data_IF_962961835627
#
_entry.id   IF_962961835627
#
_cell.length_a   1.000
_cell.length_b   1.000
_cell.length_c   1.000
_cell.angle_alpha   90.00
_cell.angle_beta   90.00
_cell.angle_gamma   90.00
#
_symmetry.space_group_name_H-M   'P 1'
#
loop_
_entity.id
_entity.type
_entity.pdbx_description
1 polymer ?
#
# COMPACT_ATOMS: atom_id res chain seq x y z
N UNK A 1 32.40 34.28 1.47
CA UNK A 1 33.26 32.95 2.36
C UNK A 1 32.27 32.05 2.93
N UNK A 2 32.41 30.88 2.98
CA UNK A 2 31.79 29.75 3.34
C UNK A 2 32.41 29.69 5.22
N UNK A 3 30.93 29.80 5.99
CA UNK A 3 31.64 29.97 7.09
C UNK A 3 32.07 28.05 7.39
N UNK A 4 32.92 28.30 8.05
CA UNK A 4 34.16 27.02 7.96
C UNK A 4 34.09 25.87 9.37
N UNK A 5 32.72 27.14 10.07
CA UNK A 5 32.31 26.15 11.23
C UNK A 5 30.99 26.41 11.64
N UNK A 6 30.20 25.80 10.93
CA UNK A 6 28.71 26.26 10.74
C UNK A 6 27.88 25.82 12.22
N UNK A 7 27.42 26.38 12.84
CA UNK A 7 26.68 25.93 14.19
C UNK A 7 25.21 25.52 13.85
N UNK A 8 25.25 23.88 13.35
CA UNK A 8 24.04 23.17 13.49
C UNK A 8 23.36 23.02 14.32
N UNK A 9 23.66 22.96 15.30
CA UNK A 9 22.90 22.27 16.67
C UNK A 9 21.51 22.88 16.66
N UNK A 10 21.27 24.12 16.68
CA UNK A 10 20.02 24.25 16.53
C UNK A 10 19.21 23.96 15.59
N UNK A 11 19.50 23.56 14.17
CA UNK A 11 19.08 22.23 13.05
C UNK A 11 18.58 20.91 13.59
N UNK A 12 19.87 20.10 13.46
CA UNK A 12 19.76 18.96 14.68
C UNK A 12 18.83 19.26 15.86
N UNK A 13 18.89 19.86 16.85
CA UNK A 13 17.42 20.02 17.74
C UNK A 13 16.16 19.95 17.08
N UNK A 14 15.85 20.93 15.95
CA UNK A 14 14.47 20.83 15.17
C UNK A 14 14.04 19.87 14.26
N UNK A 15 15.21 19.16 14.18
CA UNK A 15 14.60 17.91 13.21
C UNK A 15 14.51 16.80 14.42
N UNK A 16 14.92 16.43 15.65
CA UNK A 16 14.45 15.57 16.17
C UNK A 16 13.29 15.87 17.26
N UNK A 17 12.76 17.41 17.49
CA UNK A 17 12.17 17.42 17.72
C UNK A 17 10.75 17.29 16.70
N UNK A 18 11.02 17.49 15.68
CA UNK A 18 9.60 17.30 14.37
C UNK A 18 10.03 15.53 14.86
N UNK A 19 10.56 14.89 14.58
CA UNK A 19 10.70 13.47 14.35
C UNK A 19 9.89 12.97 15.69
N UNK A 20 10.36 13.42 17.01
CA UNK A 20 9.35 13.21 18.45
C UNK A 20 7.80 13.54 17.84
N UNK A 21 7.66 14.46 17.70
CA UNK A 21 6.54 14.86 17.72
C UNK A 21 5.46 13.97 16.80
N UNK A 22 6.10 13.51 15.30
CA UNK A 22 5.37 12.84 14.18
C UNK A 22 4.95 11.66 15.03
N UNK A 23 6.26 10.35 15.47
CA UNK A 23 6.21 9.90 16.35
C UNK A 23 5.23 9.76 17.62
N UNK A 24 4.98 11.07 18.05
CA UNK A 24 3.59 10.79 19.06
C UNK A 24 2.09 10.96 18.49
N UNK A 25 2.07 11.51 17.35
CA UNK A 25 0.88 11.85 16.36
C UNK A 25 0.51 10.35 16.17
N UNK A 26 1.63 9.45 15.59
CA UNK A 26 1.09 8.31 15.57
C UNK A 26 0.86 7.28 16.57
N UNK A 27 1.49 7.03 17.75
CA UNK A 27 1.11 6.79 18.93
C UNK A 27 0.08 6.86 19.41
N UNK A 28 -0.52 8.38 19.16
CA UNK A 28 -2.16 8.95 19.46
C UNK A 28 -3.26 8.52 18.38
N UNK A 29 -2.94 8.09 17.29
CA UNK A 29 -3.28 8.00 16.01
C UNK A 29 -3.88 6.21 16.52
N UNK A 30 -2.65 5.66 16.64
CA UNK A 30 -3.03 3.85 16.94
C UNK A 30 -4.34 4.03 18.22
N UNK A 31 -3.77 4.87 19.59
CA UNK A 31 -4.69 4.45 20.64
C UNK A 31 -6.00 5.06 20.38
N UNK A 32 -6.69 5.65 19.25
CA UNK A 32 -7.38 6.12 18.77
C UNK A 32 -8.27 5.25 18.34
N UNK A 33 -7.34 5.37 17.01
CA UNK A 33 -8.01 3.43 16.47
C UNK A 33 -8.42 2.22 17.03
N UNK A 34 -7.77 1.67 17.89
CA UNK A 34 -7.97 0.92 19.25
C UNK A 34 -9.24 1.37 19.89
N UNK A 35 -9.27 2.35 20.42
CA UNK A 35 -10.51 2.86 21.00
C UNK A 35 -11.73 2.48 20.45
N UNK A 36 -11.56 3.11 18.70
CA UNK A 36 -12.53 2.93 18.05
C UNK A 36 -12.87 1.61 17.54
N UNK A 37 -11.74 0.29 17.15
CA UNK A 37 -11.58 -0.68 17.09
C UNK A 37 -11.91 -0.72 15.55
N UNK A 38 -10.67 0.48 15.09
CA UNK A 38 -11.13 0.33 13.50
C UNK A 38 -9.61 -0.60 13.42
N UNK A 39 -9.58 -1.01 12.14
CA UNK A 39 -8.63 -1.99 11.28
C UNK A 39 -7.11 -1.33 11.57
N UNK A 40 -5.96 -1.71 12.24
CA UNK A 40 -4.84 -1.44 12.39
C UNK A 40 -4.11 -1.69 11.25
N UNK A 41 -3.25 -1.47 10.08
CA UNK A 41 -2.57 -1.87 8.95
C UNK A 41 -1.61 -0.05 8.78
N UNK A 42 -0.60 0.00 8.20
CA UNK A 42 -0.03 0.52 7.48
C UNK A 42 -1.06 1.66 6.54
N UNK A 43 -1.80 1.50 5.94
CA UNK A 43 -2.33 2.14 5.18
C UNK A 43 -3.49 3.20 5.98
N UNK A 44 -4.36 2.24 6.69
CA UNK A 44 -5.36 3.26 7.62
C UNK A 44 -4.75 3.95 8.82
N UNK A 45 -3.24 3.71 9.17
CA UNK A 45 -2.50 4.63 10.37
C UNK A 45 -1.97 5.63 9.43
N UNK A 46 -1.38 5.30 8.20
CA UNK A 46 -1.15 6.47 7.29
C UNK A 46 -2.27 7.54 7.03
N UNK A 47 -3.46 6.79 6.49
CA UNK A 47 -4.17 8.39 6.34
C UNK A 47 -5.07 8.73 7.65
N UNK A 48 -5.08 8.03 8.63
CA UNK A 48 -5.74 8.88 9.71
C UNK A 48 -4.37 9.67 10.60
N UNK A 49 -3.38 9.26 10.47
CA UNK A 49 -2.68 9.83 11.13
C UNK A 49 -2.01 11.02 10.03
N UNK A 50 -2.28 11.50 9.08
CA UNK A 50 -1.37 11.84 7.78
C UNK A 50 0.23 12.20 7.75
N UNK A 51 0.66 10.71 8.16
CA UNK A 51 1.92 10.94 8.04
C UNK A 51 2.18 9.78 6.60
N UNK A 52 2.92 9.82 6.50
CA UNK A 52 3.42 9.34 5.10
C UNK A 52 4.02 7.31 5.26
N UNK A 53 3.87 6.93 4.12
CA UNK A 53 4.43 4.84 4.25
C UNK A 53 5.56 5.03 4.83
N UNK A 54 6.69 5.84 4.22
CA UNK A 54 7.98 6.04 4.30
C UNK A 54 8.34 6.00 5.45
N UNK A 55 7.91 7.25 5.92
CA UNK A 55 8.07 7.16 7.49
C UNK A 55 7.65 6.11 8.90
N UNK A 56 6.33 5.75 8.30
CA UNK A 56 5.84 4.63 9.04
C UNK A 56 7.05 3.14 9.23
N UNK A 57 7.29 3.01 7.76
CA UNK A 57 8.68 1.96 7.54
C UNK A 57 10.12 2.37 7.78
N UNK A 58 10.23 3.65 7.80
CA UNK A 58 11.75 4.21 8.14
C UNK A 58 11.65 3.77 10.09
N UNK A 59 10.98 3.96 10.85
CA UNK A 59 11.34 3.89 11.96
C UNK A 59 11.06 2.37 12.47
N UNK A 60 11.64 1.79 12.89
CA UNK A 60 11.36 0.34 13.13
C UNK A 60 10.30 0.02 14.33
N UNK A 61 10.60 0.80 15.52
CA UNK A 61 9.72 1.08 16.73
C UNK A 61 8.26 1.42 16.56
N UNK A 62 8.27 1.72 15.53
CA UNK A 62 6.50 2.39 14.80
C UNK A 62 5.84 0.75 13.74
N UNK A 63 6.87 0.48 13.17
CA UNK A 63 6.51 -0.71 12.20
C UNK A 63 6.04 -1.93 13.18
N UNK A 64 6.97 -1.92 14.12
CA UNK A 64 7.01 -3.04 15.11
C UNK A 64 5.81 -3.42 15.64
N UNK A 65 5.20 -1.82 16.41
CA UNK A 65 4.06 -1.45 17.02
C UNK A 65 3.03 -1.75 15.86
N UNK A 66 2.85 -1.63 14.76
CA UNK A 66 1.54 -2.09 14.16
C UNK A 66 1.37 -3.01 13.58
N UNK A 67 2.96 -3.90 13.11
CA UNK A 67 2.55 -5.40 13.07
C UNK A 67 2.32 -6.07 13.72
N UNK A 68 2.41 -5.97 15.40
CA UNK A 68 2.66 -6.54 16.76
C UNK A 68 0.20 -6.34 16.72
N UNK A 69 0.57 -5.23 16.61
CA UNK A 69 -1.22 -4.96 16.58
C UNK A 69 -1.91 -5.34 15.23
N UNK A 70 -1.61 -5.57 14.21
CA UNK A 70 -2.37 -6.14 13.27
C UNK A 70 -2.38 -7.91 13.66
N UNK A 71 -1.67 -8.29 14.11
CA UNK A 71 -1.36 -9.58 14.22
C UNK A 71 -1.76 -10.05 15.42
N UNK A 72 -2.30 -9.30 16.44
CA UNK A 72 -3.62 -9.35 17.94
C UNK A 72 -4.79 -9.14 16.93
N UNK A 73 -4.86 -8.35 16.29
CA UNK A 73 -6.45 -8.40 15.67
C UNK A 73 -6.48 -9.47 14.67
N UNK A 74 -5.43 -10.14 14.05
CA UNK A 74 -5.43 -11.21 13.39
C UNK A 74 -5.92 -12.25 13.64
N UNK A 75 -5.77 -12.77 15.48
CA UNK A 75 -6.01 -13.48 16.24
C UNK A 75 -7.39 -14.16 17.07
N UNK A 76 -7.78 -12.57 17.07
CA UNK A 76 -8.94 -12.24 17.71
C UNK A 76 -10.38 -12.39 16.80
N UNK A 77 -10.08 -12.44 15.69
CA UNK A 77 -10.93 -12.82 14.32
C UNK A 77 -10.56 -13.68 14.26
N UNK A 78 -11.45 -14.67 14.45
CA UNK A 78 -11.90 -16.30 14.44
C UNK A 78 -11.27 -16.83 13.73
N UNK A 79 -11.09 -18.30 13.43
CA UNK A 79 -10.35 -18.90 12.30
C UNK A 79 -11.15 -19.21 10.88
N UNK A 80 -12.46 -19.14 11.05
CA UNK A 80 -13.41 -18.86 9.88
C UNK A 80 -12.82 -17.13 9.31
N UNK A 81 -12.77 -16.67 10.02
CA UNK A 81 -11.75 -15.02 8.82
C UNK A 81 -10.01 -15.41 8.28
N UNK A 82 -9.64 -15.87 9.28
CA UNK A 82 -8.16 -16.73 9.15
C UNK A 82 -8.28 -17.16 7.42
N UNK A 83 -9.06 -18.18 7.02
CA UNK A 83 -9.83 -18.34 6.06
C UNK A 83 -9.71 -17.62 4.87
N UNK A 84 -10.00 -15.91 4.97
CA UNK A 84 -10.36 -14.81 4.16
C UNK A 84 -8.82 -14.31 3.92
N UNK A 85 -7.86 -14.22 5.46
CA UNK A 85 -6.41 -13.53 4.89
C UNK A 85 -5.47 -15.10 4.59
N UNK A 86 -6.05 -15.78 3.65
CA UNK A 86 -5.13 -16.61 2.90
C UNK A 86 -3.72 -16.84 2.82
N UNK A 87 -3.03 -17.81 3.70
CA UNK A 87 -1.96 -18.50 3.81
C UNK A 87 -1.22 -18.22 2.20
N UNK A 88 0.13 -17.96 2.46
CA UNK A 88 0.89 -17.45 1.58
C UNK A 88 0.28 -18.58 -0.04
N UNK A 89 0.90 -20.17 0.05
CA UNK A 89 -0.12 -20.36 -1.02
C UNK A 89 -1.41 -20.10 -1.92
N UNK A 90 -2.29 -19.83 -1.12
CA UNK A 90 -3.34 -19.15 -1.84
C UNK A 90 -3.40 -17.21 -1.79
N UNK A 91 -2.24 -16.71 -1.52
CA UNK A 91 -2.09 -15.66 -2.64
C UNK A 91 -1.37 -15.81 -4.33
N UNK A 92 -0.99 -16.96 -4.04
CA UNK A 92 -0.16 -17.27 -5.24
C UNK A 92 -1.15 -18.01 -6.04
N UNK A 93 -2.19 -18.17 -5.77
CA UNK A 93 -3.32 -19.23 -6.47
C UNK A 93 -4.38 -18.17 -6.96
N UNK A 94 -4.44 -17.16 -6.22
CA UNK A 94 -5.03 -15.49 -6.65
C UNK A 94 -4.43 -14.99 -7.75
N UNK A 95 -2.73 -14.90 -7.45
CA UNK A 95 -2.14 -14.28 -8.30
C UNK A 95 -1.75 -14.94 -10.21
N UNK A 96 -1.97 -16.21 -9.72
CA UNK A 96 -2.09 -17.47 -10.95
C UNK A 96 -3.48 -16.73 -11.67
N UNK A 97 -4.83 -16.75 -10.88
CA UNK A 97 -5.75 -17.09 -11.93
C UNK A 97 -5.99 -15.22 -11.91
N UNK A 98 -5.28 -13.93 -11.91
CA UNK A 98 -5.49 -13.05 -11.86
C UNK A 98 -4.78 -12.91 -13.34
N UNK A 99 -3.61 -13.46 -12.92
CA UNK A 99 -2.59 -13.03 -14.24
C UNK A 99 -2.94 -13.95 -16.11
N UNK A 100 -3.77 -15.24 -15.44
CA UNK A 100 -4.56 -15.94 -16.47
C UNK A 100 -5.58 -14.94 -16.78
N UNK A 101 -6.43 -14.18 -15.90
CA UNK A 101 -7.14 -13.38 -16.65
C UNK A 101 -6.65 -12.63 -17.31
N UNK A 102 -5.55 -11.87 -17.16
CA UNK A 102 -5.17 -10.42 -18.35
C UNK A 102 -4.94 -11.44 -19.29
N UNK A 103 -3.99 -12.01 -19.51
CA UNK A 103 -3.76 -13.26 -20.32
C UNK A 103 -4.42 -13.73 -21.71
N UNK A 104 -5.29 -13.87 -21.24
CA UNK A 104 -7.00 -14.21 -21.86
C UNK A 104 -7.52 -12.81 -22.47
N UNK A 105 -7.70 -12.04 -21.46
CA UNK A 105 -8.09 -10.24 -21.86
C UNK A 105 -7.39 -9.81 -22.94
N UNK A 106 -5.83 -9.78 -22.69
CA UNK A 106 -4.64 -9.30 -23.67
C UNK A 106 -5.01 -10.26 -25.03
N UNK A 107 -5.07 -11.62 -25.26
CA UNK A 107 -5.20 -11.87 -26.56
C UNK A 107 -6.71 -11.91 -27.21
N UNK A 108 -7.85 -11.39 -26.14
CA UNK A 108 -9.34 -11.65 -27.00
C UNK A 108 -9.26 -9.51 -27.53
N UNK A 109 -8.09 -8.95 -26.68
CA UNK A 109 -8.13 -7.36 -27.32
C UNK A 109 -7.40 -7.70 -28.44
N UNK A 110 -6.54 -8.27 -28.45
CA UNK A 110 -5.45 -8.79 -29.86
C UNK A 110 -6.27 -9.03 -31.12
N UNK A 111 -7.24 -10.19 -30.87
CA UNK A 111 -8.40 -10.76 -32.05
C UNK A 111 -9.12 -9.40 -32.47
N UNK A 112 -9.94 -8.76 -31.42
CA UNK A 112 -10.72 -7.49 -32.01
C UNK A 112 -10.17 -6.71 -32.60
N UNK A 113 -8.97 -6.07 -32.03
CA UNK A 113 -8.02 -4.99 -32.45
C UNK A 113 -7.78 -6.05 -34.28
N UNK A 114 -7.38 -7.14 -34.95
CA UNK A 114 -6.96 -7.71 -36.12
C UNK A 114 -8.35 -7.80 -37.28
N UNK A 115 -9.55 -8.21 -36.43
CA UNK A 115 -11.00 -7.92 -36.84
C UNK A 115 -11.36 -6.49 -37.19
N UNK A 116 -11.33 -5.68 -36.35
CA UNK A 116 -11.11 -4.75 -36.79
C UNK A 116 -10.59 -3.91 -37.83
N UNK A 117 -9.01 -4.09 -38.20
CA UNK A 117 -8.41 -3.68 -39.26
C UNK A 117 -8.84 -4.54 -40.84
N UNK A 118 -9.24 -6.00 -40.63
CA UNK A 118 -10.25 -6.51 -41.85
C UNK A 118 -11.22 -6.04 -42.02
N UNK A 119 -12.25 -5.39 -41.38
CA UNK A 119 -13.37 -4.92 -41.72
C UNK A 119 -13.15 -3.47 -41.98
N UNK A 120 -12.60 -2.60 -41.54
CA UNK A 120 -11.98 -1.30 -42.10
C UNK A 120 -11.30 -1.33 -43.44
N UNK A 121 -10.42 -2.87 -43.98
CA UNK A 121 -10.13 -2.87 -45.10
C UNK A 121 -11.22 -3.27 -46.10
N UNK A 122 -12.19 -3.91 -45.56
CA UNK A 122 -13.18 -4.13 -46.38
C UNK A 122 -13.65 -3.47 -47.07
N UNK A 123 -14.68 -2.12 -45.88
CA UNK A 123 -15.12 -0.66 -45.87
C UNK A 123 -14.35 -0.13 -47.25
N UNK A 124 -12.70 0.04 -47.09
CA UNK A 124 -11.77 0.67 -47.89
C UNK A 124 -12.40 -0.04 -49.56
N UNK A 125 -12.14 -0.92 -49.80
CA UNK A 125 -12.75 -1.89 -50.73
C UNK A 125 -13.65 -1.63 -51.55
N UNK A 126 -14.80 -1.25 -50.40
CA UNK A 126 -16.02 -1.17 -51.51
C UNK A 126 -16.81 0.13 -51.90
N UNK A 127 -15.84 1.36 -51.50
CA UNK A 127 -15.57 2.89 -50.79
C UNK A 127 -14.93 3.52 -52.72
N UNK A 128 -13.71 2.26 -53.01
CA UNK A 128 -13.36 2.35 -54.19
C UNK A 128 -13.43 1.52 -55.41
#
# INVERSE_FOLDING_TARGET
>A
MANQNPNTEPLLQSIEEKKQKTKQKVESTIREMIKQKEKINFNSVSVKSGVSKPFLYKYSEIRSRIETLRKQEEKLDSPNQVKRNMTDSSKDVVIESLRKKVKHLEEENKKLKEQLKVDWAAIYNELN
#
